data_IF_735925782486
#
_entry.id   IF_735925782486
#
_cell.length_a   1.000
_cell.length_b   1.000
_cell.length_c   1.000
_cell.angle_alpha   90.00
_cell.angle_beta   90.00
_cell.angle_gamma   90.00
#
_symmetry.space_group_name_H-M   'P 1'
#
loop_
_entity.id
_entity.type
_entity.pdbx_description
1 polymer ?
#
# COMPACT_ATOMS: atom_id res chain seq x y z
N UNK A 1 -15.92 -29.05 10.65
CA UNK A 1 -16.60 -28.65 9.08
C UNK A 1 -15.26 -28.36 8.65
N UNK A 2 -14.51 -29.17 8.06
CA UNK A 2 -13.21 -28.70 7.27
C UNK A 2 -13.79 -28.06 5.81
N UNK A 3 -13.01 -26.61 5.99
CA UNK A 3 -13.40 -25.81 4.81
C UNK A 3 -12.46 -26.36 3.80
N UNK A 4 -13.25 -26.39 2.60
CA UNK A 4 -12.48 -26.94 1.63
C UNK A 4 -11.07 -26.53 1.20
N UNK A 5 -10.20 -27.55 0.75
CA UNK A 5 -8.44 -27.06 0.98
C UNK A 5 -7.89 -26.44 0.07
N UNK A 6 -6.86 -25.50 0.23
CA UNK A 6 -6.55 -24.90 -0.58
C UNK A 6 -6.70 -24.92 -1.75
N UNK A 7 -6.57 -26.15 -2.79
CA UNK A 7 -6.51 -26.63 -3.75
C UNK A 7 -8.24 -26.33 -4.72
N UNK A 8 -8.54 -26.50 -3.64
CA UNK A 8 -10.24 -26.29 -3.80
C UNK A 8 -10.89 -25.13 -3.96
N UNK A 9 -10.41 -23.45 -3.96
CA UNK A 9 -11.11 -22.20 -3.95
C UNK A 9 -10.79 -21.97 -5.56
N UNK A 10 -11.99 -21.49 -5.70
CA UNK A 10 -11.90 -20.69 -6.79
C UNK A 10 -11.03 -19.77 -6.97
N UNK A 11 -10.67 -19.65 -8.62
CA UNK A 11 -9.91 -18.15 -8.81
C UNK A 11 -9.86 -16.84 -8.18
N UNK A 12 -11.22 -16.41 -7.76
CA UNK A 12 -11.58 -15.47 -7.12
C UNK A 12 -11.65 -15.81 -5.72
N UNK A 13 -11.17 -16.76 -5.30
CA UNK A 13 -11.33 -17.27 -3.85
C UNK A 13 -9.99 -16.64 -3.60
N UNK A 14 -9.01 -17.50 -4.70
CA UNK A 14 -8.00 -17.32 -4.71
C UNK A 14 -6.97 -15.65 -4.69
N UNK A 15 -7.31 -14.64 -5.02
CA UNK A 15 -7.48 -13.45 -5.51
C UNK A 15 -7.83 -12.52 -3.99
N UNK A 16 -9.19 -12.84 -3.68
CA UNK A 16 -9.66 -12.36 -2.54
C UNK A 16 -8.42 -12.71 -1.56
N UNK A 17 -8.15 -14.02 -1.60
CA UNK A 17 -6.80 -14.27 -0.23
C UNK A 17 -5.43 -13.63 -0.69
N UNK A 18 -5.05 -13.34 -1.56
CA UNK A 18 -3.67 -12.47 -1.98
C UNK A 18 -4.45 -11.15 -1.72
N UNK A 19 -5.18 -10.58 -1.94
CA UNK A 19 -5.52 -9.06 -1.57
C UNK A 19 -5.49 -9.01 -0.47
N UNK A 20 -6.05 -9.71 0.62
CA UNK A 20 -5.94 -9.54 2.35
C UNK A 20 -4.38 -10.00 2.47
N UNK A 21 -3.57 -10.68 2.05
CA UNK A 21 -2.25 -10.93 2.35
C UNK A 21 -1.81 -9.76 2.23
N UNK A 22 -1.29 -9.04 1.02
CA UNK A 22 -0.66 -7.77 0.60
C UNK A 22 -1.24 -6.86 1.70
N UNK A 23 -2.83 -6.47 1.98
CA UNK A 23 -3.04 -5.30 2.65
C UNK A 23 -2.80 -5.50 4.00
N UNK A 24 -2.30 -7.20 4.87
CA UNK A 24 -1.49 -7.04 5.68
C UNK A 24 -0.23 -7.38 5.96
N UNK A 25 0.55 -7.67 5.08
CA UNK A 25 2.07 -7.23 4.78
C UNK A 25 2.63 -6.08 4.90
N UNK A 26 1.20 -4.91 4.31
CA UNK A 26 1.54 -3.48 3.91
C UNK A 26 1.54 -3.03 5.31
N UNK A 27 0.52 -2.94 6.04
CA UNK A 27 0.74 -3.15 7.47
C UNK A 27 1.86 -3.56 8.44
N UNK A 28 2.26 -4.66 8.21
CA UNK A 28 3.74 -5.21 8.99
C UNK A 28 4.76 -4.36 8.41
N UNK A 29 4.90 -3.99 7.36
CA UNK A 29 6.08 -3.89 6.92
C UNK A 29 6.33 -1.91 7.25
N UNK A 30 5.09 -1.33 7.19
CA UNK A 30 5.15 -0.51 7.84
C UNK A 30 5.29 0.14 9.26
N UNK A 31 5.04 -0.93 9.82
CA UNK A 31 4.99 -0.96 11.20
C UNK A 31 6.43 -1.06 11.66
N UNK A 32 6.91 -2.50 11.29
CA UNK A 32 8.46 -2.80 11.30
C UNK A 32 9.08 -1.29 10.69
N UNK A 33 9.01 -0.37 9.66
CA UNK A 33 9.75 0.55 9.29
C UNK A 33 9.52 1.72 10.65
N UNK A 34 8.60 1.91 11.46
CA UNK A 34 8.20 2.75 12.38
C UNK A 34 9.39 2.66 13.50
N UNK A 35 8.90 1.07 14.04
CA UNK A 35 9.72 0.84 15.13
C UNK A 35 11.23 0.74 14.73
N UNK A 36 11.92 0.51 13.40
CA UNK A 36 13.42 0.09 13.25
C UNK A 36 14.28 1.74 13.76
N UNK A 37 15.09 1.13 14.55
CA UNK A 37 16.10 2.23 14.92
C UNK A 37 17.44 2.43 13.68
N UNK A 38 17.40 1.58 12.96
CA UNK A 38 18.73 1.46 11.63
C UNK A 38 17.98 1.87 10.40
N UNK A 39 18.57 3.09 9.60
CA UNK A 39 17.94 3.92 8.58
C UNK A 39 18.52 3.13 7.73
N UNK A 40 19.03 2.03 7.49
CA UNK A 40 18.64 0.84 6.47
C UNK A 40 17.80 0.13 6.22
N UNK A 41 17.47 -0.38 7.45
CA UNK A 41 16.65 -1.26 7.85
C UNK A 41 14.88 -0.07 7.76
N UNK A 42 15.03 0.68 7.99
CA UNK A 42 13.69 1.38 8.07
C UNK A 42 13.06 1.30 6.87
N UNK A 43 14.41 1.88 5.47
CA UNK A 43 14.39 1.84 4.31
C UNK A 43 14.13 1.00 2.98
N UNK A 44 14.51 -0.47 3.76
CA UNK A 44 14.39 -1.46 3.50
C UNK A 44 12.83 -1.77 3.78
N UNK A 45 12.10 -1.69 4.66
CA UNK A 45 10.44 -1.92 4.89
C UNK A 45 9.76 -0.99 4.33
N UNK A 46 10.16 0.18 3.89
CA UNK A 46 9.62 1.36 3.11
C UNK A 46 9.49 1.20 2.17
N UNK A 47 10.50 0.49 1.23
CA UNK A 47 10.81 0.04 0.03
C UNK A 47 9.59 -1.31 -0.50
N UNK A 48 9.87 -2.25 0.44
CA UNK A 48 8.31 -3.61 0.45
C UNK A 48 7.19 -3.36 0.82
N UNK A 49 6.93 -2.13 1.50
CA UNK A 49 5.62 -1.96 1.87
C UNK A 49 4.67 -1.07 0.43
N UNK A 50 5.97 -0.45 -0.45
CA UNK A 50 5.69 0.12 -1.18
C UNK A 50 5.38 -0.91 -3.00
N UNK A 51 6.20 -1.57 -2.46
CA UNK A 51 6.17 -2.78 -3.10
C UNK A 51 4.69 -4.20 -3.50
N UNK A 52 4.01 -3.55 -2.23
CA UNK A 52 3.12 -4.50 -2.01
C UNK A 52 2.01 -3.73 -1.98
N UNK A 53 1.69 -2.71 -2.31
CA UNK A 53 1.18 -1.56 -2.87
C UNK A 53 0.48 -2.13 -4.27
N UNK A 54 1.70 -2.43 -4.75
CA UNK A 54 1.49 -2.11 -6.87
C UNK A 54 0.61 -3.69 -6.66
N UNK A 55 1.01 -4.79 -5.74
CA UNK A 55 0.22 -5.85 -5.53
C UNK A 55 -1.11 -5.80 -5.28
N UNK A 56 -1.46 -5.15 -4.27
CA UNK A 56 -2.53 -4.95 -4.12
C UNK A 56 -3.62 -4.24 -5.33
N UNK A 57 -2.73 -3.23 -5.75
CA UNK A 57 -3.72 -2.73 -6.78
C UNK A 57 -3.68 -3.99 -8.58
N UNK A 58 -2.97 -4.48 -8.43
CA UNK A 58 -3.04 -5.57 -9.56
C UNK A 58 -4.11 -6.57 -9.12
N UNK A 59 -4.25 -7.03 -7.62
CA UNK A 59 -4.86 -7.96 -7.38
C UNK A 59 -6.67 -7.70 -7.27
N UNK A 60 -6.78 -5.97 -6.90
CA UNK A 60 -8.16 -5.46 -7.16
C UNK A 60 -8.32 -5.45 -8.90
N UNK A 61 -7.70 -5.23 -9.05
CA UNK A 61 -7.73 -4.73 -10.86
C UNK A 61 -8.56 -6.43 -11.31
N UNK A 62 -7.43 -7.52 -11.61
CA UNK A 62 -7.94 -8.61 -11.22
C UNK A 62 -9.39 -9.06 -10.22
N UNK A 63 -9.60 -8.75 -9.55
CA UNK A 63 -10.97 -9.05 -9.24
C UNK A 63 -12.22 -8.23 -9.68
N UNK A 64 -11.79 -7.34 -9.94
CA UNK A 64 -12.80 -6.31 -10.30
C UNK A 64 -13.36 -7.19 -12.27
N UNK A 65 -12.27 -7.43 -12.78
CA UNK A 65 -12.75 -8.60 -14.10
C UNK A 65 -13.52 -9.38 -13.88
N UNK A 66 -13.15 -10.19 -13.00
CA UNK A 66 -13.68 -11.45 -12.78
C UNK A 66 -14.63 -11.69 -11.59
N UNK A 67 -15.18 -11.33 -10.94
CA UNK A 67 -16.45 -10.59 -9.98
C UNK A 67 -17.44 -9.43 -10.15
N UNK A 68 -18.24 -10.04 -11.44
CA UNK A 68 -18.98 -8.58 -11.47
C UNK A 68 -20.14 -8.45 -10.25
N UNK A 69 -20.74 -8.58 -9.28
CA UNK A 69 -20.73 -8.53 -8.21
C UNK A 69 -20.19 -7.23 -7.32
N UNK A 70 -18.59 -8.00 -7.05
CA UNK A 70 -18.02 -6.66 -6.66
C UNK A 70 -17.79 -5.40 -7.64
N UNK A 71 -17.22 -5.65 -8.56
CA UNK A 71 -17.11 -4.35 -9.75
C UNK A 71 -18.35 -3.46 -9.21
N UNK A 72 -19.71 -3.84 -9.55
CA UNK A 72 -20.51 -3.11 -9.53
C UNK A 72 -20.64 -2.73 -8.06
N UNK A 73 -20.01 -2.88 -7.06
CA UNK A 73 -19.93 -2.18 -5.82
C UNK A 73 -18.42 -1.21 -5.94
N UNK A 74 -17.53 -1.51 -7.11
CA UNK A 74 -16.70 0.01 -7.04
C UNK A 74 -17.02 0.56 -7.82
N UNK A 75 -18.24 0.71 -9.18
CA UNK A 75 -18.75 1.42 -9.86
C UNK A 75 -19.68 2.90 -9.30
N UNK A 76 -19.75 2.16 -8.00
CA UNK A 76 -21.34 3.14 -6.87
C UNK A 76 -20.36 4.49 -6.34
N UNK A 77 -20.94 5.44 -6.82
CA UNK A 77 -20.54 6.59 -6.28
C UNK A 77 -20.86 6.79 -4.30
N UNK A 78 -19.61 6.90 -3.19
CA UNK A 78 -19.88 6.92 -2.10
C UNK A 78 -20.38 7.74 -1.76
N UNK A 79 -21.39 8.64 -1.35
CA UNK A 79 -22.38 9.77 -1.01
C UNK A 79 -20.88 10.52 0.34
N UNK A 80 -20.78 11.94 0.45
CA UNK A 80 -20.51 12.34 1.46
C UNK A 80 -21.81 12.09 3.02
N UNK A 81 -21.27 10.95 3.87
CA UNK A 81 -22.03 10.55 5.01
C UNK A 81 -22.64 9.07 5.05
N UNK A 82 -21.87 8.38 3.76
CA UNK A 82 -21.42 6.72 3.65
C UNK A 82 -21.60 6.67 5.04
N UNK A 83 -20.42 6.99 5.93
CA UNK A 83 -19.27 6.83 7.12
C UNK A 83 -19.91 7.30 8.18
N UNK A 84 -20.88 8.45 8.04
CA UNK A 84 -21.16 9.22 9.40
C UNK A 84 -22.47 8.75 10.61
N UNK A 85 -23.50 7.53 9.53
CA UNK A 85 -24.36 6.77 10.37
C UNK A 85 -23.95 5.56 11.11
N UNK A 86 -22.08 5.57 10.88
CA UNK A 86 -21.68 4.55 12.31
C UNK A 86 -21.42 5.55 13.39
N UNK A 87 -20.84 6.74 13.22
CA UNK A 87 -20.54 7.85 14.91
C UNK A 87 -21.84 8.19 15.16
N UNK A 88 -23.26 8.48 14.70
CA UNK A 88 -24.48 9.08 15.23
C UNK A 88 -24.85 8.59 16.52
N UNK A 89 -24.45 7.60 17.21
CA UNK A 89 -24.90 6.96 18.26
C UNK A 89 -24.57 7.75 19.75
N UNK A 90 -24.48 8.85 19.31
CA UNK A 90 -24.46 9.61 21.03
C UNK A 90 -24.98 10.80 20.61
N UNK A 91 -26.75 10.78 21.57
CA UNK A 91 -27.21 12.07 21.67
C UNK A 91 -26.83 13.30 21.85
N UNK A 92 -26.41 13.99 20.89
CA UNK A 92 -25.77 15.09 21.29
C UNK A 92 -26.84 16.03 22.06
N UNK A 93 -27.25 16.31 23.24
CA UNK A 93 -27.82 17.14 24.13
C UNK A 93 -28.06 18.35 23.22
N UNK A 94 -29.37 18.95 23.44
CA UNK A 94 -29.84 20.28 22.60
C UNK A 94 -28.95 21.62 23.59
N UNK A 95 -28.63 22.21 22.93
CA UNK A 95 -27.70 23.22 23.30
C UNK A 95 -28.89 24.36 23.80
N UNK A 96 -28.65 25.16 24.61
CA UNK A 96 -29.71 26.08 25.22
C UNK A 96 -29.43 27.03 24.17
N UNK A 97 -30.40 28.15 23.93
CA UNK A 97 -30.48 28.59 22.65
C UNK A 97 -29.67 30.42 23.43
N UNK A 98 -28.79 30.55 23.10
CA UNK A 98 -27.78 32.09 22.84
C UNK A 98 -28.99 33.18 22.67
N UNK A 99 -28.80 34.31 23.83
CA UNK A 99 -29.62 35.55 23.28
C UNK A 99 -29.11 36.21 22.54
N UNK A 100 -29.57 37.05 21.55
CA UNK A 100 -29.00 38.65 20.71
C UNK A 100 -29.75 39.36 20.96
N UNK A 101 -29.71 40.53 20.64
CA UNK A 101 -28.46 41.14 19.55
C UNK A 101 -28.24 42.42 20.49
N UNK A 102 -26.95 43.58 19.94
CA UNK A 102 -26.94 44.73 19.84
C UNK A 102 -25.89 45.07 19.14
N UNK A 103 -25.80 46.28 18.17
CA UNK A 103 -24.79 46.70 16.92
C UNK A 103 -23.81 47.62 17.95
N UNK A 104 -22.66 47.62 17.24
CA UNK A 104 -21.99 48.77 17.11
C UNK A 104 -21.02 48.92 15.66
N UNK A 105 -20.77 49.76 14.84
CA UNK A 105 -20.20 49.96 13.14
C UNK A 105 -18.76 50.60 13.84
N UNK A 106 -18.05 50.87 12.53
CA UNK A 106 -16.33 50.59 12.81
C UNK A 106 -15.77 51.69 12.69
N UNK A 107 -14.01 51.43 12.63
CA UNK A 107 -13.38 52.37 12.13
C UNK A 107 -11.95 51.33 11.04
N UNK A 108 -11.79 52.18 10.20
CA UNK A 108 -10.51 52.12 8.86
C UNK A 108 -9.19 51.76 9.84
N UNK A 109 -8.22 51.75 8.80
CA UNK A 109 -6.61 51.06 9.04
C UNK A 109 -5.74 51.28 9.47
N UNK A 110 -4.35 50.97 10.13
CA UNK A 110 -3.44 51.02 8.74
C UNK A 110 -2.41 50.40 8.91
N UNK A 111 -1.60 50.30 7.80
CA UNK A 111 -0.83 49.05 6.38
C UNK A 111 0.62 48.36 7.21
N UNK A 112 0.81 47.77 6.28
CA UNK A 112 2.27 47.08 5.98
C UNK A 112 2.61 46.19 7.57
N UNK A 113 3.05 44.90 6.32
CA UNK A 113 3.67 43.54 6.74
C UNK A 113 4.45 42.98 5.39
N UNK A 114 4.50 43.58 4.37
CA UNK A 114 5.40 42.47 3.79
C UNK A 114 5.73 40.86 4.26
N UNK A 115 6.37 40.03 3.43
CA UNK A 115 6.15 39.33 2.10
C UNK A 115 6.38 37.70 2.40
N UNK A 116 5.88 36.92 2.25
CA UNK A 116 5.98 35.93 0.42
C UNK A 116 5.28 34.77 0.42
N UNK A 117 4.98 35.16 -1.10
CA UNK A 117 4.03 33.90 -1.79
C UNK A 117 5.34 33.53 -2.26
N UNK A 118 6.20 32.16 -1.83
CA UNK A 118 6.92 31.41 -2.59
C UNK A 118 6.05 30.42 -3.57
N UNK A 119 6.23 31.00 -4.90
CA UNK A 119 5.82 29.95 -5.87
C UNK A 119 6.04 28.04 -5.78
N UNK A 120 5.50 27.64 -5.56
CA UNK A 120 5.69 25.80 -5.84
C UNK A 120 6.21 25.52 -6.96
N UNK A 121 7.37 25.89 -7.20
CA UNK A 121 8.15 24.99 -8.06
C UNK A 121 8.13 23.79 -9.15
N UNK A 122 6.72 24.35 -10.05
CA UNK A 122 6.46 23.13 -11.02
C UNK A 122 7.62 22.72 -12.06
N UNK A 123 8.63 21.91 -11.28
CA UNK A 123 9.56 21.21 -12.16
C UNK A 123 8.59 20.48 -13.29
N UNK A 124 8.23 20.32 -14.44
CA UNK A 124 8.00 19.21 -15.63
C UNK A 124 9.01 17.83 -14.87
N UNK A 125 7.97 16.59 -15.44
CA UNK A 125 8.93 15.20 -15.16
C UNK A 125 9.72 15.58 -16.57
N UNK A 126 11.05 15.19 -16.02
CA UNK A 126 11.90 14.85 -16.46
C UNK A 126 11.54 13.19 -16.99
N UNK A 127 11.92 13.47 -18.60
CA UNK A 127 12.00 11.90 -19.21
C UNK A 127 13.38 11.70 -18.72
N UNK A 128 13.54 10.35 -18.23
CA UNK A 128 14.68 9.25 -18.50
C UNK A 128 15.02 9.10 -19.31
N UNK A 129 16.32 9.57 -20.04
CA UNK A 129 16.91 8.86 -21.40
C UNK A 129 17.60 7.52 -21.18
N UNK A 130 17.15 6.75 -21.22
CA UNK A 130 18.31 5.34 -21.05
C UNK A 130 19.09 5.32 -22.16
N UNK A 131 19.90 5.79 -22.13
CA UNK A 131 21.33 6.33 -23.04
C UNK A 131 22.50 6.17 -22.42
N UNK A 132 23.37 5.73 -21.55
CA UNK A 132 24.43 5.10 -21.00
C UNK A 132 24.52 3.72 -20.79
N UNK A 133 25.63 3.45 -22.20
CA UNK A 133 26.26 2.04 -22.45
C UNK A 133 26.86 1.51 -20.75
N UNK A 134 26.37 0.22 -20.42
CA UNK A 134 27.12 -0.39 -18.85
C UNK A 134 29.01 -0.45 -19.06
N UNK A 135 29.28 -0.07 -18.00
CA UNK A 135 30.82 0.03 -17.98
C UNK A 135 31.39 -0.85 -18.18
N UNK A 136 32.32 -0.88 -18.95
CA UNK A 136 33.28 -2.58 -19.38
C UNK A 136 33.35 -3.60 -17.83
N UNK A 137 33.85 -4.71 -17.83
CA UNK A 137 33.74 -4.89 -16.79
C UNK A 137 35.13 -5.17 -16.07
N UNK A 138 35.05 -5.06 -14.77
CA UNK A 138 36.23 -4.61 -14.17
C UNK A 138 37.40 -5.65 -14.37
N UNK A 139 38.33 -5.58 -14.47
CA UNK A 139 39.81 -6.80 -14.76
C UNK A 139 39.82 -7.31 -13.67
N UNK A 140 38.89 -7.02 -12.41
CA UNK A 140 39.15 -7.97 -11.08
C UNK A 140 37.57 -8.34 -10.87
N UNK A 141 37.06 -8.63 -11.72
CA UNK A 141 35.70 -9.46 -11.16
C UNK A 141 35.67 -10.89 -11.18
N UNK A 142 35.73 -11.28 -9.62
CA UNK A 142 35.45 -12.91 -9.78
C UNK A 142 34.04 -13.41 -10.08
N UNK A 143 33.64 -14.38 -10.68
CA UNK A 143 32.78 -15.04 -11.39
C UNK A 143 31.56 -15.36 -10.13
N UNK A 144 30.94 -14.99 -9.87
CA UNK A 144 29.64 -15.08 -9.18
C UNK A 144 28.82 -16.62 -9.77
N UNK A 145 29.62 -17.50 -8.89
CA UNK A 145 29.77 -19.10 -9.46
C UNK A 145 28.05 -19.62 -8.70
N UNK A 146 26.81 -19.66 -9.88
CA UNK A 146 25.81 -20.27 -9.72
C UNK A 146 25.88 -22.11 -8.98
N UNK A 147 26.07 -22.39 -8.03
CA UNK A 147 26.19 -23.89 -7.62
C UNK A 147 25.21 -25.23 -8.46
N UNK A 148 26.01 -25.89 -9.09
CA UNK A 148 24.92 -26.34 -9.94
C UNK A 148 23.62 -27.19 -8.76
N UNK A 149 22.22 -27.00 -9.06
CA UNK A 149 21.76 -27.53 -8.59
C UNK A 149 21.77 -29.07 -8.90
N UNK A 150 21.91 -30.16 -7.64
CA UNK A 150 22.12 -31.60 -7.15
C UNK A 150 20.47 -32.22 -7.60
N UNK A 151 20.87 -32.67 -8.98
CA UNK A 151 19.17 -33.43 -8.95
C UNK A 151 19.18 -34.59 -8.32
N UNK A 152 18.11 -34.72 -7.14
CA UNK A 152 17.98 -35.79 -6.38
C UNK A 152 17.47 -37.03 -7.15
N UNK A 153 18.53 -37.87 -7.40
CA UNK A 153 18.13 -39.15 -8.11
C UNK A 153 18.87 -40.54 -6.74
N UNK A 154 18.06 -41.14 -6.24
CA UNK A 154 18.29 -42.54 -5.81
C UNK A 154 19.33 -42.77 -5.11
N UNK A 155 19.38 -42.86 -3.88
CA UNK A 155 19.78 -44.86 -3.36
C UNK A 155 19.18 -45.06 -1.49
N UNK A 156 18.94 -46.07 -1.89
CA UNK A 156 17.89 -46.66 -0.75
C UNK A 156 17.97 -48.59 -0.72
N UNK A 157 18.83 -48.95 -1.17
CA UNK A 157 19.11 -50.38 -0.70
C UNK A 157 19.98 -50.37 0.73
N UNK A 158 18.90 -51.35 1.19
CA UNK A 158 19.83 -52.26 1.96
C UNK A 158 19.39 -53.48 2.72
N UNK A 159 19.52 -54.97 2.68
CA UNK A 159 18.76 -55.70 3.92
C UNK A 159 17.80 -56.53 3.56
N UNK A 160 17.37 -57.97 3.34
CA UNK A 160 18.33 -58.72 4.10
C UNK A 160 17.69 -60.09 4.58
N UNK A 161 17.40 -60.95 4.29
CA UNK A 161 16.55 -62.43 5.03
C UNK A 161 15.47 -63.05 5.11
N UNK A 162 15.28 -64.31 4.62
CA UNK A 162 15.21 -65.19 5.01
C UNK A 162 14.45 -66.33 3.68
#
# INVERSE_FOLDING_TARGET
MAGKSDTERSDVARIRAVLARELETINEYEAFAEDSSLPEVKAFFLHLAAEEKEHVSEATHMLRMLDKGQDAHFAKPFVPGHFQAAVGGVPSEPALPAAEPVHAAPPAPPALGRLANEPLTSLPPQRLIYGVPAPPPSANGHPLTIGSLRRGGGSGGSGGGR
#
